data_IF_417565413204
#
_entry.id   IF_417565413204
#
_cell.length_a   1.000
_cell.length_b   1.000
_cell.length_c   1.000
_cell.angle_alpha   90.00
_cell.angle_beta   90.00
_cell.angle_gamma   90.00
#
_symmetry.space_group_name_H-M   'P 1'
#
loop_
_entity.id
_entity.type
_entity.pdbx_description
1 polymer ?
#
# COMPACT_ATOMS: atom_id res chain seq x y z
N UNK A 1 44.99 -31.35 0.82
CA UNK A 1 43.40 -31.57 1.34
C UNK A 1 42.77 -30.58 0.98
N UNK A 2 41.86 -30.49 -0.13
CA UNK A 2 40.81 -29.62 -0.18
C UNK A 2 39.81 -29.97 0.47
N UNK A 3 39.33 -28.68 1.36
CA UNK A 3 37.40 -29.35 1.41
C UNK A 3 37.01 -28.28 0.95
N UNK A 4 36.06 -29.06 0.05
CA UNK A 4 34.89 -28.52 -1.06
C UNK A 4 34.25 -27.60 0.22
N UNK A 5 33.55 -26.49 -0.14
CA UNK A 5 32.66 -25.83 -0.10
C UNK A 5 30.65 -26.27 -0.76
N UNK A 6 29.75 -26.29 0.54
CA UNK A 6 28.74 -26.79 -0.17
C UNK A 6 27.84 -25.46 -0.47
N UNK A 7 27.84 -24.77 -1.57
CA UNK A 7 27.16 -23.71 -2.46
C UNK A 7 26.00 -24.56 -3.58
N UNK A 8 24.80 -25.40 -3.38
CA UNK A 8 24.12 -25.46 -4.05
C UNK A 8 22.43 -26.14 -3.57
N UNK A 9 21.25 -25.45 -3.21
CA UNK A 9 20.32 -25.75 -3.97
C UNK A 9 19.06 -24.76 -3.12
N UNK A 10 19.01 -23.73 -3.96
CA UNK A 10 17.89 -22.80 -3.52
C UNK A 10 16.81 -22.56 -5.23
N UNK A 11 16.65 -23.57 -6.10
CA UNK A 11 16.48 -23.57 -7.10
C UNK A 11 14.71 -23.66 -7.10
N UNK A 12 13.93 -22.39 -7.20
CA UNK A 12 12.87 -22.07 -6.56
C UNK A 12 11.76 -23.01 -7.89
N UNK A 13 10.92 -23.60 -7.10
CA UNK A 13 9.63 -24.64 -7.56
C UNK A 13 8.95 -23.97 -8.92
N UNK A 14 8.78 -22.62 -8.84
CA UNK A 14 8.10 -21.78 -9.45
C UNK A 14 8.58 -21.72 -11.11
N UNK A 15 9.66 -21.64 -11.08
CA UNK A 15 10.08 -21.37 -12.18
C UNK A 15 10.46 -22.93 -13.20
N UNK A 16 10.10 -23.57 -12.63
CA UNK A 16 10.30 -25.17 -13.17
C UNK A 16 8.62 -25.10 -13.96
N UNK A 17 7.70 -24.75 -13.30
CA UNK A 17 6.08 -24.81 -13.75
C UNK A 17 5.99 -23.76 -14.93
N UNK A 18 6.85 -23.14 -14.88
CA UNK A 18 6.57 -21.89 -16.31
C UNK A 18 7.28 -22.67 -17.22
N UNK A 19 8.56 -23.10 -17.25
CA UNK A 19 9.20 -23.92 -18.09
C UNK A 19 8.71 -24.93 -18.96
N UNK A 20 7.63 -26.06 -17.78
CA UNK A 20 7.12 -27.35 -18.10
C UNK A 20 5.86 -26.79 -18.93
N UNK A 21 5.09 -25.61 -18.99
CA UNK A 21 4.17 -24.95 -19.48
C UNK A 21 4.24 -24.90 -20.40
N UNK A 22 5.17 -24.43 -21.25
CA UNK A 22 5.63 -23.99 -22.41
C UNK A 22 6.06 -24.85 -23.24
N UNK A 23 6.88 -25.81 -22.79
CA UNK A 23 7.31 -27.01 -23.41
C UNK A 23 5.93 -27.77 -24.02
N UNK A 24 5.28 -27.90 -22.97
CA UNK A 24 4.40 -28.40 -22.98
C UNK A 24 3.20 -28.18 -24.07
N UNK A 25 2.71 -27.24 -24.47
CA UNK A 25 2.35 -26.19 -25.50
C UNK A 25 3.01 -26.17 -26.51
N UNK A 26 4.08 -26.45 -26.81
CA UNK A 26 4.63 -26.64 -28.13
C UNK A 26 4.68 -27.98 -28.56
N UNK A 27 5.02 -28.60 -27.75
CA UNK A 27 4.36 -30.78 -28.14
C UNK A 27 3.38 -30.77 -28.72
N UNK A 28 2.21 -30.47 -28.42
CA UNK A 28 0.66 -30.37 -29.09
C UNK A 28 0.65 -29.91 -30.28
N UNK A 29 1.16 -29.00 -31.07
CA UNK A 29 1.22 -28.45 -31.85
C UNK A 29 1.88 -29.40 -33.09
N UNK A 30 2.95 -30.87 -32.71
CA UNK A 30 3.52 -31.28 -33.37
C UNK A 30 2.54 -32.88 -33.32
N UNK A 31 1.66 -32.86 -34.32
CA UNK A 31 0.65 -33.54 -34.41
C UNK A 31 1.25 -35.30 -34.16
N UNK A 32 1.26 -35.72 -33.32
CA UNK A 32 0.84 -36.78 -32.42
C UNK A 32 -0.38 -37.67 -32.35
N UNK A 33 -0.62 -38.74 -33.25
CA UNK A 33 -1.80 -39.70 -33.26
C UNK A 33 -1.48 -40.46 -31.91
N UNK A 34 -2.17 -40.35 -30.57
CA UNK A 34 -1.93 -40.61 -29.70
C UNK A 34 -2.79 -41.96 -29.52
N UNK A 35 -3.08 -43.30 -29.21
CA UNK A 35 -3.82 -43.91 -28.94
C UNK A 35 -4.99 -43.33 -28.07
N UNK A 36 -6.51 -44.31 -28.29
CA UNK A 36 -7.76 -44.01 -27.65
C UNK A 36 -7.29 -43.97 -26.15
N UNK A 37 -6.73 -44.85 -25.61
CA UNK A 37 -6.45 -44.99 -24.25
C UNK A 37 -5.95 -44.24 -23.53
N UNK A 38 -4.54 -43.36 -24.36
CA UNK A 38 -3.83 -42.08 -24.56
C UNK A 38 -4.44 -40.79 -23.45
N UNK A 39 -5.39 -40.42 -24.77
CA UNK A 39 -6.33 -39.76 -24.60
C UNK A 39 -7.19 -39.57 -23.40
N UNK A 40 -7.84 -40.80 -23.57
CA UNK A 40 -9.00 -41.00 -21.97
C UNK A 40 -7.46 -40.54 -20.86
N UNK A 41 -6.75 -41.33 -20.64
CA UNK A 41 -5.51 -40.89 -19.42
C UNK A 41 -5.51 -39.46 -19.37
N UNK A 42 -5.20 -38.57 -20.41
CA UNK A 42 -5.11 -37.46 -20.34
C UNK A 42 -5.88 -36.67 -19.93
N UNK A 43 -7.27 -36.65 -20.69
CA UNK A 43 -8.70 -36.48 -20.00
C UNK A 43 -9.12 -36.25 -18.43
N UNK A 44 -9.04 -37.99 -18.21
CA UNK A 44 -8.82 -37.68 -17.02
C UNK A 44 -7.78 -37.12 -16.04
N UNK A 45 -6.68 -36.89 -16.49
CA UNK A 45 -5.26 -36.52 -15.43
C UNK A 45 -5.78 -34.74 -15.76
N UNK A 46 -6.01 -34.07 -16.42
CA UNK A 46 -6.32 -33.03 -16.73
C UNK A 46 -7.61 -32.56 -16.14
N UNK A 47 -8.82 -33.37 -15.99
CA UNK A 47 -10.01 -32.91 -15.13
C UNK A 47 -10.05 -33.06 -14.17
N UNK A 48 -8.71 -33.94 -13.62
CA UNK A 48 -8.28 -33.80 -11.95
C UNK A 48 -7.56 -33.20 -11.44
N UNK A 49 -6.38 -32.78 -12.56
CA UNK A 49 -5.63 -31.64 -11.92
C UNK A 49 -6.09 -30.26 -11.98
N UNK A 50 -7.70 -30.23 -13.09
CA UNK A 50 -8.20 -28.54 -13.07
C UNK A 50 -9.46 -28.40 -11.64
N UNK A 51 -9.82 -29.90 -11.69
CA UNK A 51 -10.30 -30.14 -10.08
C UNK A 51 -9.79 -29.87 -8.87
N UNK A 52 -8.57 -30.28 -8.94
CA UNK A 52 -7.84 -30.24 -7.87
C UNK A 52 -6.81 -28.49 -7.80
N UNK A 53 -6.97 -28.00 -9.06
CA UNK A 53 -6.77 -26.83 -8.78
C UNK A 53 -7.73 -25.72 -8.80
N UNK A 54 -8.79 -26.31 -8.92
CA UNK A 54 -10.28 -25.56 -8.61
C UNK A 54 -11.00 -25.64 -6.99
N UNK A 55 -10.84 -27.32 -6.47
CA UNK A 55 -10.79 -27.03 -5.15
C UNK A 55 -9.76 -26.50 -4.26
N UNK A 56 -8.19 -26.37 -5.06
CA UNK A 56 -7.26 -25.52 -4.16
C UNK A 56 -7.45 -23.95 -4.27
N UNK A 57 -7.59 -23.52 -5.07
CA UNK A 57 -8.52 -22.01 -5.57
C UNK A 57 -9.73 -21.63 -4.86
N UNK A 58 -10.89 -22.73 -4.14
CA UNK A 58 -11.93 -23.18 -3.51
C UNK A 58 -11.30 -22.76 -2.12
N UNK A 59 -10.75 -23.90 -1.84
CA UNK A 59 -9.98 -23.82 0.03
C UNK A 59 -8.92 -22.64 0.03
N UNK A 60 -8.74 -21.52 -0.97
CA UNK A 60 -8.04 -20.33 -0.93
C UNK A 60 -9.14 -19.19 -1.12
N UNK A 61 -10.11 -19.43 -1.26
CA UNK A 61 -11.30 -18.56 -1.41
C UNK A 61 -11.95 -18.20 0.11
N UNK A 62 -11.41 -17.96 1.00
CA UNK A 62 -12.27 -17.80 2.04
C UNK A 62 -12.41 -16.10 2.29
N UNK A 63 -13.98 -16.27 1.99
CA UNK A 63 -14.62 -14.47 2.19
C UNK A 63 -13.26 -13.70 2.97
N UNK A 64 -12.35 -13.19 2.61
CA UNK A 64 -12.08 -11.84 3.06
C UNK A 64 -12.41 -10.84 2.26
N UNK A 65 -12.82 -9.50 2.61
CA UNK A 65 -13.36 -8.99 2.14
C UNK A 65 -11.92 -7.43 2.15
N UNK A 66 -10.97 -7.75 0.89
CA UNK A 66 -9.88 -7.13 1.03
C UNK A 66 -9.71 -5.40 0.22
N UNK A 67 -10.86 -4.95 0.01
CA UNK A 67 -11.23 -4.01 -0.52
C UNK A 67 -12.18 -3.14 0.70
N UNK A 68 -11.54 -3.50 2.07
CA UNK A 68 -12.39 -3.16 3.46
C UNK A 68 -11.28 -2.94 4.06
N UNK A 69 -9.78 -3.69 3.50
CA UNK A 69 -8.89 -2.97 4.65
C UNK A 69 -8.22 -1.94 4.50
N UNK A 70 -9.01 -1.21 3.95
CA UNK A 70 -8.36 0.43 3.91
C UNK A 70 -6.98 0.84 3.52
N UNK A 71 -6.37 1.61 4.36
CA UNK A 71 -4.84 1.32 4.13
C UNK A 71 -3.55 0.32 4.61
N UNK A 72 -4.13 -0.76 4.88
CA UNK A 72 -3.55 -2.22 5.74
C UNK A 72 -3.83 -2.92 3.98
N UNK A 73 -4.44 -2.68 3.23
CA UNK A 73 -4.55 -3.25 1.65
C UNK A 73 -2.71 -3.62 1.11
N UNK A 74 -2.62 -4.47 1.08
CA UNK A 74 -1.52 -4.48 -0.47
C UNK A 74 -1.47 -3.99 -1.72
N UNK A 75 -0.03 -3.63 -2.53
CA UNK A 75 -0.19 -3.09 -3.33
C UNK A 75 -0.83 -3.79 -4.44
N UNK A 76 -1.56 -3.47 -5.08
CA UNK A 76 -2.89 -4.05 -5.92
C UNK A 76 -1.76 -4.02 -7.87
N UNK A 77 -0.76 -4.98 -7.84
CA UNK A 77 -0.01 -5.01 -9.31
C UNK A 77 -0.84 -5.54 -10.04
N UNK A 78 -2.26 -6.18 -10.23
CA UNK A 78 -2.92 -6.01 -11.67
C UNK A 78 -3.55 -5.13 -12.02
N UNK A 79 -3.70 -3.95 -11.66
CA UNK A 79 -3.91 -2.83 -12.35
C UNK A 79 -2.93 -1.98 -12.93
N UNK A 80 -1.86 -2.31 -12.85
CA UNK A 80 -0.81 -1.45 -13.08
C UNK A 80 -0.72 -1.30 -14.24
N UNK A 81 -0.27 0.12 -15.28
CA UNK A 81 -0.28 -0.07 -16.56
C UNK A 81 1.03 0.13 -17.10
N UNK A 82 1.05 -1.08 -18.05
CA UNK A 82 2.42 -1.39 -18.73
C UNK A 82 2.47 -0.26 -19.85
N UNK A 83 2.03 0.20 -20.38
CA UNK A 83 1.95 1.27 -21.88
C UNK A 83 2.30 2.68 -21.51
N UNK A 84 2.91 3.22 -21.98
CA UNK A 84 3.65 4.82 -21.64
C UNK A 84 2.41 5.37 -22.33
N UNK A 85 2.31 6.50 -21.47
CA UNK A 85 1.60 7.79 -21.90
C UNK A 85 1.81 8.63 -23.10
N UNK A 86 3.28 8.80 -23.46
CA UNK A 86 4.41 9.31 -24.49
C UNK A 86 4.86 8.42 -25.45
N UNK A 87 5.41 8.84 -26.95
CA UNK A 87 6.13 8.44 -27.63
C UNK A 87 7.28 8.60 -28.10
N UNK A 88 8.23 7.72 -29.12
CA UNK A 88 9.44 8.29 -29.11
C UNK A 88 10.12 9.11 -29.63
N UNK A 89 8.67 10.45 -29.84
CA UNK A 89 9.02 12.03 -29.82
C UNK A 89 9.19 12.44 -28.41
N UNK A 90 9.64 11.91 -27.23
CA UNK A 90 9.62 12.48 -25.84
C UNK A 90 10.65 11.40 -25.28
N UNK A 91 11.85 12.21 -24.53
CA UNK A 91 12.99 11.51 -23.54
C UNK A 91 12.51 11.61 -22.16
N UNK A 92 12.59 10.67 -22.09
CA UNK A 92 12.70 10.59 -20.05
C UNK A 92 13.84 11.56 -20.32
N UNK A 93 14.11 12.72 -19.25
CA UNK A 93 14.96 13.09 -18.46
C UNK A 93 15.39 13.21 -16.83
N UNK A 94 14.13 12.97 -16.18
CA UNK A 94 14.13 13.23 -14.71
C UNK A 94 13.04 12.25 -14.51
N UNK A 95 13.30 11.75 -12.94
CA UNK A 95 12.15 11.26 -12.02
C UNK A 95 12.32 11.55 -10.71
N UNK A 96 10.84 12.21 -10.41
CA UNK A 96 10.71 12.43 -9.34
C UNK A 96 9.92 10.63 -8.40
N UNK A 97 9.80 10.56 -7.13
CA UNK A 97 9.68 9.30 -6.83
C UNK A 97 9.04 9.91 -5.41
N UNK A 98 7.91 9.37 -4.80
CA UNK A 98 7.33 9.49 -3.58
C UNK A 98 6.76 8.86 -2.86
N UNK A 99 6.91 7.53 -2.36
CA UNK A 99 5.91 6.39 -1.57
C UNK A 99 5.87 6.15 -0.53
N UNK A 100 5.16 5.47 0.13
CA UNK A 100 4.98 4.98 1.38
C UNK A 100 5.75 3.37 1.81
N UNK A 101 5.84 3.27 2.57
CA UNK A 101 6.49 1.89 3.18
C UNK A 101 5.26 0.96 2.88
N UNK A 102 6.38 -0.47 2.67
CA UNK A 102 5.34 -1.37 2.13
C UNK A 102 5.16 -1.92 3.17
N UNK A 103 4.22 -3.28 2.97
CA UNK A 103 3.35 -4.33 3.51
C UNK A 103 4.67 -4.35 5.08
N UNK A 104 3.73 -4.48 6.12
CA UNK A 104 4.39 -4.89 7.69
C UNK A 104 3.65 -5.79 8.43
N UNK A 105 3.94 -6.28 9.50
CA UNK A 105 3.35 -6.58 10.48
C UNK A 105 2.50 -5.77 11.44
N UNK A 106 1.80 -6.20 12.14
CA UNK A 106 0.97 -5.05 12.75
C UNK A 106 1.70 -4.25 13.58
N UNK A 107 1.56 -3.03 13.74
CA UNK A 107 2.04 -1.74 13.88
C UNK A 107 2.08 -1.49 15.76
N UNK A 108 0.94 -2.28 16.36
CA UNK A 108 0.67 -2.01 17.78
C UNK A 108 0.39 -2.92 18.69
N UNK A 109 1.67 -3.67 18.98
CA UNK A 109 1.62 -4.60 20.44
C UNK A 109 0.73 -4.26 21.47
N UNK A 110 0.84 -3.11 21.98
CA UNK A 110 0.06 -2.74 23.10
C UNK A 110 -1.69 -3.03 22.62
N UNK A 111 -2.23 -2.41 21.51
CA UNK A 111 -3.43 -2.66 20.82
C UNK A 111 -4.07 -4.17 20.87
N UNK A 112 -3.04 -5.12 20.34
CA UNK A 112 -3.47 -6.63 20.18
C UNK A 112 -3.31 -6.90 22.14
N UNK A 113 -2.57 -6.52 22.71
CA UNK A 113 -2.79 -6.64 23.98
C UNK A 113 -3.59 -6.33 25.16
N UNK A 114 -4.12 -5.72 24.45
CA UNK A 114 -5.10 -4.95 25.86
C UNK A 114 -6.61 -5.42 25.14
N UNK A 115 -7.09 -5.43 23.79
CA UNK A 115 -7.64 -6.75 23.40
C UNK A 115 -7.80 -8.22 24.21
N UNK A 116 -6.54 -8.69 24.01
CA UNK A 116 -5.99 -9.89 24.24
C UNK A 116 -6.69 -10.07 25.94
N UNK A 117 -6.02 -9.23 26.71
CA UNK A 117 -6.59 -8.97 27.88
C UNK A 117 -7.65 -8.68 28.49
N UNK A 118 -8.56 -8.13 27.51
CA UNK A 118 -10.05 -7.63 27.87
C UNK A 118 -10.70 -9.20 27.64
N UNK A 119 -10.66 -9.82 26.57
CA UNK A 119 -11.25 -11.24 26.41
C UNK A 119 -10.64 -12.48 27.31
N UNK A 120 -9.52 -12.12 27.68
CA UNK A 120 -8.80 -13.36 28.44
C UNK A 120 -9.44 -12.77 29.72
N UNK A 121 -9.99 -11.74 31.03
CA UNK A 121 -11.13 -11.70 31.40
C UNK A 121 -12.05 -12.49 31.54
N UNK A 122 -13.06 -11.69 30.46
CA UNK A 122 -13.77 -12.40 30.28
C UNK A 122 -14.12 -13.87 30.05
N UNK A 123 -13.27 -14.62 29.59
CA UNK A 123 -12.68 -16.31 29.51
C UNK A 123 -12.44 -16.50 31.17
N UNK A 124 -11.82 -15.87 32.66
CA UNK A 124 -12.03 -16.31 33.63
C UNK A 124 -13.42 -16.19 34.24
N UNK A 125 -13.91 -15.19 34.04
CA UNK A 125 -15.42 -14.93 34.02
C UNK A 125 -16.49 -16.23 33.75
N UNK A 126 -16.14 -16.63 32.44
CA UNK A 126 -16.40 -18.00 32.05
C UNK A 126 -17.64 -17.34 31.10
N UNK A 127 -17.44 -16.26 30.47
CA UNK A 127 -18.52 -15.08 30.03
C UNK A 127 -18.27 -15.25 28.35
N UNK A 128 -17.17 -15.70 27.93
CA UNK A 128 -16.59 -16.17 26.74
C UNK A 128 -17.27 -17.28 25.84
N UNK A 129 -18.19 -16.82 24.44
CA UNK A 129 -18.58 -18.36 23.81
C UNK A 129 -17.31 -18.30 22.98
N UNK A 130 -17.52 -19.37 21.89
CA UNK A 130 -16.62 -20.30 21.27
C UNK A 130 -15.98 -19.95 20.24
N UNK A 131 -16.62 -18.70 19.52
CA UNK A 131 -16.42 -17.31 18.68
C UNK A 131 -15.60 -16.64 19.55
N UNK A 132 -15.32 -15.82 21.17
CA UNK A 132 -14.68 -15.24 21.87
C UNK A 132 -13.45 -16.22 21.95
N UNK A 133 -13.40 -17.77 22.18
CA UNK A 133 -12.35 -18.47 21.86
C UNK A 133 -11.26 -18.33 20.71
N UNK A 134 -12.21 -18.73 19.97
CA UNK A 134 -11.54 -19.02 18.70
C UNK A 134 -10.53 -17.23 17.88
N UNK A 135 -11.22 -16.31 18.61
CA UNK A 135 -10.91 -15.05 18.38
C UNK A 135 -9.45 -14.75 19.35
N UNK A 136 -9.55 -15.34 20.38
CA UNK A 136 -8.40 -15.27 21.60
C UNK A 136 -7.77 -15.99 20.76
N UNK A 137 -7.63 -17.55 20.44
CA UNK A 137 -6.60 -18.09 19.87
C UNK A 137 -6.13 -17.44 18.35
N UNK A 138 -6.83 -16.60 17.07
CA UNK A 138 -6.71 -15.75 16.49
C UNK A 138 -5.09 -14.85 17.44
N UNK A 139 -5.61 -14.03 18.38
CA UNK A 139 -4.98 -13.25 19.04
C UNK A 139 -2.80 -13.89 19.53
N UNK A 140 -3.37 -14.99 19.63
CA UNK A 140 -2.37 -15.53 20.03
C UNK A 140 -1.55 -16.17 18.56
N UNK A 141 -1.88 -16.20 17.21
CA UNK A 141 -1.38 -17.08 16.76
C UNK A 141 -0.57 -15.15 15.89
N UNK A 142 -1.05 -14.09 15.92
CA UNK A 142 -0.88 -12.76 15.89
C UNK A 142 0.23 -12.79 16.63
N UNK A 143 0.18 -12.70 17.87
CA UNK A 143 1.13 -12.62 19.00
C UNK A 143 2.52 -13.45 18.21
N UNK A 144 2.39 -14.91 18.12
CA UNK A 144 3.62 -15.67 17.80
C UNK A 144 3.99 -15.60 16.40
N UNK A 145 2.81 -15.13 15.51
CA UNK A 145 4.04 -14.41 13.94
C UNK A 145 4.36 -13.72 13.89
N UNK A 146 3.76 -12.28 14.81
CA UNK A 146 4.82 -11.38 14.67
C UNK A 146 6.24 -11.22 15.42
N UNK A 147 5.90 -12.08 16.59
CA UNK A 147 7.29 -12.13 17.44
C UNK A 147 7.49 -10.73 17.81
N UNK A 148 8.91 -10.18 17.72
CA UNK A 148 9.70 -9.14 17.88
C UNK A 148 9.75 -7.75 17.05
N UNK A 149 8.74 -8.41 15.67
CA UNK A 149 8.78 -8.24 14.39
C UNK A 149 7.71 -6.23 14.32
N UNK A 150 7.26 -6.19 15.59
CA UNK A 150 6.10 -5.50 15.44
C UNK A 150 6.21 -4.12 14.58
N UNK A 151 5.58 -3.53 14.09
CA UNK A 151 5.41 -2.17 12.39
C UNK A 151 6.47 -2.74 11.80
N UNK A 152 7.71 -3.67 11.78
CA UNK A 152 8.56 -3.81 11.10
C UNK A 152 8.33 -4.80 9.29
N UNK A 153 8.86 -4.27 8.38
CA UNK A 153 8.74 -4.44 7.39
C UNK A 153 8.92 -5.85 6.79
N UNK A 154 7.49 -6.61 6.35
CA UNK A 154 7.67 -8.06 6.35
C UNK A 154 8.13 -8.54 4.69
N UNK A 155 7.69 -10.08 4.57
CA UNK A 155 8.52 -10.60 3.15
C UNK A 155 7.83 -9.83 2.31
N UNK A 156 6.11 -9.93 2.13
CA UNK A 156 5.23 -9.23 1.45
C UNK A 156 5.90 -7.07 1.03
N UNK A 157 6.19 -6.93 1.53
CA UNK A 157 6.32 -5.65 1.72
C UNK A 157 7.96 -5.63 1.04
N UNK A 158 8.97 -6.12 1.41
CA UNK A 158 9.96 -6.80 0.85
C UNK A 158 9.64 -7.09 -1.01
N UNK A 159 8.80 -7.90 -1.03
CA UNK A 159 8.33 -8.60 -2.15
C UNK A 159 8.07 -7.26 -2.92
N UNK A 160 6.95 -6.49 -2.81
CA UNK A 160 5.92 -5.02 -3.33
C UNK A 160 7.47 -3.68 -3.61
N UNK A 161 7.96 -3.76 -2.57
CA UNK A 161 9.63 -2.68 -3.28
C UNK A 161 10.66 -3.61 -4.09
N UNK A 162 10.38 -4.54 -4.46
CA UNK A 162 11.81 -5.22 -5.55
C UNK A 162 10.57 -4.91 -6.61
N UNK A 163 9.63 -5.54 -6.70
CA UNK A 163 8.54 -5.42 -8.14
C UNK A 163 8.59 -3.83 -8.26
N UNK A 164 8.27 -2.82 -7.42
CA UNK A 164 7.94 -1.48 -7.70
C UNK A 164 8.95 -0.63 -8.40
N UNK A 165 10.67 -1.43 -7.85
CA UNK A 165 11.83 -1.33 -8.52
C UNK A 165 12.14 -1.75 -9.67
N UNK A 166 11.52 -2.48 -10.39
CA UNK A 166 11.68 -3.45 -11.25
C UNK A 166 10.41 -2.45 -12.49
N UNK A 167 9.52 -2.43 -11.92
CA UNK A 167 8.73 -1.40 -12.77
C UNK A 167 8.95 -0.13 -13.08
N UNK A 168 9.79 0.71 -11.76
CA UNK A 168 10.35 2.48 -12.37
C UNK A 168 11.33 1.58 -13.48
N UNK A 169 12.42 0.93 -13.46
CA UNK A 169 13.27 0.53 -14.27
C UNK A 169 13.00 0.33 -15.34
N UNK A 170 11.73 -0.83 -15.76
CA UNK A 170 10.85 -0.62 -16.93
C UNK A 170 10.26 0.69 -17.51
N UNK A 171 10.00 1.51 -16.52
CA UNK A 171 9.22 2.98 -17.40
C UNK A 171 10.47 4.09 -18.48
N UNK A 172 11.62 3.94 -17.51
CA UNK A 172 12.47 5.27 -17.87
C UNK A 172 14.24 4.31 -18.13
N UNK A 173 14.15 3.01 -19.22
CA UNK A 173 15.54 2.18 -18.95
C UNK A 173 16.87 3.14 -19.42
N UNK A 174 16.81 4.26 -20.53
CA UNK A 174 17.51 4.70 -20.82
C UNK A 174 17.97 5.78 -19.96
N UNK A 175 17.24 6.42 -18.98
CA UNK A 175 17.69 7.49 -18.43
C UNK A 175 18.07 6.59 -16.98
N UNK A 176 17.57 5.47 -16.57
CA UNK A 176 18.50 5.12 -15.11
C UNK A 176 19.62 4.08 -15.46
N UNK A 177 19.83 3.47 -16.24
CA UNK A 177 20.87 2.55 -16.67
C UNK A 177 22.27 2.85 -16.27
N UNK A 178 22.84 3.93 -16.87
CA UNK A 178 23.79 4.89 -16.13
C UNK A 178 23.50 6.03 -15.66
N UNK A 179 22.45 6.02 -14.84
CA UNK A 179 21.52 7.03 -14.11
C UNK A 179 22.39 7.20 -12.66
N UNK A 180 22.38 8.26 -12.03
CA UNK A 180 22.65 8.61 -10.71
C UNK A 180 21.60 8.83 -10.03
N UNK A 181 20.91 8.13 -8.68
CA UNK A 181 19.30 8.41 -7.83
C UNK A 181 19.91 8.56 -6.88
N UNK A 182 19.35 9.75 -6.26
CA UNK A 182 19.28 10.01 -4.81
C UNK A 182 18.07 9.53 -4.13
N UNK A 183 18.38 8.50 -3.18
CA UNK A 183 16.99 8.38 -2.38
C UNK A 183 17.22 8.70 -0.82
N UNK A 184 15.59 9.57 -0.45
CA UNK A 184 15.73 9.78 0.92
C UNK A 184 14.85 8.97 1.76
N UNK A 185 14.49 9.27 2.78
CA UNK A 185 13.71 8.34 3.91
C UNK A 185 13.45 8.93 5.32
N UNK A 186 12.39 8.81 6.04
CA UNK A 186 12.51 9.02 7.24
C UNK A 186 13.23 7.70 7.57
N UNK A 187 13.39 8.09 9.18
CA UNK A 187 14.56 7.24 9.94
C UNK A 187 13.78 6.04 10.25
N UNK A 188 12.81 5.82 10.46
CA UNK A 188 11.83 4.75 10.84
C UNK A 188 12.23 3.38 9.91
N UNK A 189 12.61 2.64 10.67
CA UNK A 189 12.74 1.18 10.42
C UNK A 189 12.49 0.77 9.03
N UNK A 190 11.64 0.08 9.36
CA UNK A 190 10.38 0.17 7.59
C UNK A 190 10.55 0.75 6.58
N UNK A 191 10.45 2.30 6.63
CA UNK A 191 10.79 3.11 5.65
C UNK A 191 12.24 2.95 5.21
N UNK A 192 13.22 2.81 5.96
CA UNK A 192 14.67 2.60 5.69
C UNK A 192 14.94 1.50 4.69
N UNK A 193 14.26 0.34 5.33
CA UNK A 193 13.91 -1.01 4.79
C UNK A 193 13.12 -1.33 3.19
N UNK A 194 12.19 -0.37 3.39
CA UNK A 194 11.92 0.05 1.83
C UNK A 194 12.82 0.83 0.92
N UNK A 195 13.29 1.91 1.67
CA UNK A 195 14.08 2.33 0.62
C UNK A 195 15.14 1.68 0.22
N UNK A 196 15.30 0.90 0.77
CA UNK A 196 16.65 0.04 0.60
C UNK A 196 16.46 -1.11 -0.47
N UNK A 197 15.42 -1.71 -0.19
CA UNK A 197 14.68 -2.77 -1.27
C UNK A 197 14.37 -2.26 -2.65
N UNK A 198 13.79 -1.26 -2.80
CA UNK A 198 13.83 -0.89 -3.93
C UNK A 198 15.29 -0.12 -5.15
N UNK A 199 15.81 -0.04 -4.01
CA UNK A 199 17.14 1.25 -4.68
C UNK A 199 18.14 -0.48 -4.97
N UNK A 200 18.14 -1.39 -4.03
CA UNK A 200 18.77 -2.65 -4.47
C UNK A 200 18.27 -3.19 -5.82
N UNK A 201 16.78 -3.27 -5.71
CA UNK A 201 16.32 -3.78 -6.87
C UNK A 201 16.71 -2.95 -8.04
N UNK A 202 16.94 -1.52 -8.18
CA UNK A 202 17.40 -0.74 -9.28
C UNK A 202 18.83 -1.18 -9.52
N UNK A 203 19.86 -1.23 -8.51
CA UNK A 203 21.19 -1.57 -8.63
C UNK A 203 21.18 -3.07 -9.43
N UNK A 204 20.07 -3.90 -8.69
CA UNK A 204 20.52 -5.37 -9.69
C UNK A 204 19.57 -5.38 -11.45
N UNK A 205 18.61 -4.00 -11.75
CA UNK A 205 18.14 -4.16 -13.07
C UNK A 205 19.29 -3.77 -13.47
N UNK A 206 20.25 -2.45 -13.33
CA UNK A 206 21.32 -1.88 -13.85
C UNK A 206 22.64 -1.48 -13.12
N UNK A 207 23.48 -2.17 -13.81
CA UNK A 207 25.39 -2.42 -13.17
C UNK A 207 25.77 -1.28 -13.07
N UNK A 208 25.23 -0.16 -13.99
CA UNK A 208 26.12 1.21 -14.22
C UNK A 208 25.33 2.29 -13.99
N UNK A 209 24.11 1.95 -12.43
CA UNK A 209 23.14 3.07 -11.75
C UNK A 209 24.10 3.14 -10.37
N UNK A 210 24.43 4.76 -10.45
CA UNK A 210 24.79 4.89 -9.42
C UNK A 210 23.44 5.78 -8.04
N UNK A 211 23.82 4.87 -6.96
CA UNK A 211 22.16 5.27 -5.76
C UNK A 211 23.18 5.56 -5.00
N UNK A 212 22.71 6.83 -4.25
CA UNK A 212 22.99 6.85 -3.01
C UNK A 212 21.91 7.58 -1.68
N UNK A 213 21.79 7.02 -0.77
CA UNK A 213 20.71 6.63 0.28
C UNK A 213 21.29 7.29 1.07
N UNK A 214 20.57 8.00 1.98
CA UNK A 214 20.12 9.04 3.41
C UNK A 214 19.04 8.83 3.96
N UNK A 215 18.80 8.67 5.47
CA UNK A 215 18.10 8.71 6.05
C UNK A 215 18.12 9.30 7.29
N UNK A 216 17.12 9.49 8.06
CA UNK A 216 17.39 10.46 9.37
C UNK A 216 16.42 11.70 9.26
N UNK A 217 16.53 12.12 11.27
CA UNK A 217 15.52 12.83 11.41
C UNK A 217 15.67 14.76 10.47
N UNK A 218 16.71 14.46 9.93
CA UNK A 218 16.97 15.92 9.00
C UNK A 218 16.10 15.89 8.00
N UNK A 219 15.41 14.43 7.75
CA UNK A 219 14.52 14.99 6.03
C UNK A 219 12.95 14.91 7.38
N UNK A 220 12.90 15.13 8.08
CA UNK A 220 11.12 14.98 8.93
C UNK A 220 10.97 16.04 8.60
N UNK A 221 11.09 17.77 8.05
CA UNK A 221 10.27 18.66 7.45
C UNK A 221 9.85 17.95 5.87
N UNK A 222 10.21 17.01 5.23
CA UNK A 222 10.06 16.65 4.02
C UNK A 222 9.17 15.53 4.06
N UNK A 223 9.18 14.36 5.06
CA UNK A 223 9.65 12.93 4.87
C UNK A 223 8.21 12.56 6.56
N UNK A 224 8.52 13.60 7.24
CA UNK A 224 7.12 13.62 8.78
C UNK A 224 6.91 14.89 9.07
N UNK A 225 6.65 15.72 8.44
CA UNK A 225 5.68 17.23 8.67
C UNK A 225 5.05 16.89 9.32
N UNK A 226 4.06 16.18 9.50
CA UNK A 226 2.92 15.63 10.47
C UNK A 226 3.43 15.65 11.97
N UNK A 227 4.98 15.34 12.31
CA UNK A 227 5.31 15.75 13.24
C UNK A 227 6.23 16.83 13.94
N UNK A 228 6.27 17.67 13.48
CA UNK A 228 7.05 18.70 12.82
C UNK A 228 6.24 20.19 12.55
N UNK A 229 5.32 20.16 11.81
CA UNK A 229 4.70 21.13 11.56
C UNK A 229 3.52 21.14 13.00
N UNK A 230 3.43 22.77 13.88
CA UNK A 230 3.15 22.67 15.08
C UNK A 230 1.57 22.52 14.81
N UNK A 231 1.15 23.70 13.82
CA UNK A 231 -0.08 23.48 13.58
C UNK A 231 -0.74 22.67 12.97
N UNK A 232 -0.29 21.46 12.37
CA UNK A 232 -1.00 20.20 12.37
C UNK A 232 -1.00 19.03 12.89
N UNK A 233 -0.11 19.10 13.78
CA UNK A 233 0.45 18.11 15.51
C UNK A 233 -0.38 18.87 15.88
N UNK A 234 -1.26 19.57 16.69
CA UNK A 234 -2.27 20.22 16.92
C UNK A 234 -3.65 20.20 16.59
N UNK A 235 -3.53 20.00 15.51
CA UNK A 235 -5.04 19.74 14.66
C UNK A 235 -5.02 18.29 14.44
N UNK A 236 -4.49 17.91 14.58
CA UNK A 236 -4.43 16.28 14.31
C UNK A 236 -4.15 15.46 16.29
N UNK A 237 -3.88 16.61 16.88
CA UNK A 237 -4.62 16.04 18.72
C UNK A 237 -6.10 16.47 18.67
N UNK A 238 -6.46 17.29 18.57
CA UNK A 238 -7.35 18.27 19.42
C UNK A 238 -8.43 19.35 18.04
N UNK A 239 -7.93 18.78 17.00
CA UNK A 239 -8.98 19.69 15.24
C UNK A 239 -10.48 19.55 15.71
N UNK A 240 -10.73 20.37 14.77
CA UNK A 240 -12.00 20.45 14.64
C UNK A 240 -13.25 19.18 13.88
N UNK A 241 -12.03 18.29 13.60
CA UNK A 241 -12.72 16.86 12.66
C UNK A 241 -13.46 15.89 13.93
N UNK A 242 -12.38 16.37 14.94
CA UNK A 242 -12.78 15.37 16.05
C UNK A 242 -14.42 14.78 16.31
N UNK A 243 -15.33 16.12 16.90
CA UNK A 243 -16.59 15.81 17.70
C UNK A 243 -17.28 15.31 16.31
N UNK A 244 -16.39 15.29 14.73
CA UNK A 244 -17.55 15.35 14.13
C UNK A 244 -17.38 13.42 13.47
N UNK A 245 -16.51 13.44 13.63
CA UNK A 245 -15.95 11.91 13.71
C UNK A 245 -16.38 11.61 15.13
N UNK A 246 -16.14 11.58 15.70
CA UNK A 246 -16.88 10.68 17.48
C UNK A 246 -18.22 10.93 17.00
N UNK A 247 -18.93 11.37 16.38
CA UNK A 247 -20.42 11.60 16.34
C UNK A 247 -20.98 10.46 15.36
N UNK A 248 -19.84 10.66 14.34
CA UNK A 248 -20.29 9.43 13.49
C UNK A 248 -19.97 8.02 13.80
N UNK A 249 -18.57 8.04 14.30
CA UNK A 249 -18.24 6.76 15.11
C UNK A 249 -19.40 5.78 15.92
N UNK A 250 -19.55 6.57 16.96
CA UNK A 250 -20.92 6.94 17.97
C UNK A 250 -22.14 5.60 16.92
N UNK A 251 -22.56 6.42 16.07
CA UNK A 251 -23.41 5.59 15.55
C UNK A 251 -23.44 4.74 14.25
N UNK A 252 -22.24 4.37 13.53
CA UNK A 252 -22.36 3.86 12.76
C UNK A 252 -21.20 2.14 12.97
N UNK A 253 -20.62 2.49 14.50
CA UNK A 253 -19.79 1.33 14.66
C UNK A 253 -20.52 0.11 14.57
N UNK A 254 -20.59 -1.09 14.36
CA UNK A 254 -21.46 -2.19 15.33
C UNK A 254 -20.91 -2.86 16.14
N UNK A 255 -21.96 -3.31 17.07
CA UNK A 255 -21.73 -3.76 18.25
C UNK A 255 -21.96 -5.10 18.29
N UNK A 256 -22.19 -5.67 17.52
CA UNK A 256 -22.89 -7.46 16.95
C UNK A 256 -21.49 -8.22 16.91
N UNK A 257 -20.48 -7.70 16.44
CA UNK A 257 -19.30 -8.70 16.28
C UNK A 257 -18.72 -8.99 17.13
N UNK A 258 -18.54 -7.81 18.06
CA UNK A 258 -18.75 -7.91 19.51
C UNK A 258 -18.64 -9.07 20.50
N UNK A 259 -20.49 -8.88 20.31
CA UNK A 259 -21.03 -9.27 21.37
C UNK A 259 -21.31 -10.76 21.04
N UNK A 260 -21.01 -11.10 19.33
CA UNK A 260 -20.79 -12.46 19.99
C UNK A 260 -19.78 -13.41 20.34
N UNK A 261 -18.96 -13.08 20.47
CA UNK A 261 -17.74 -13.14 21.12
C UNK A 261 -18.17 -13.82 22.88
N UNK A 262 -19.00 -13.19 23.17
CA UNK A 262 -19.60 -13.77 24.94
C UNK A 262 -21.06 -14.21 24.53
N UNK A 263 -21.17 -15.02 25.38
CA UNK A 263 -22.31 -15.75 26.00
C UNK A 263 -23.59 -15.37 25.91
N UNK A 264 -24.57 -15.16 26.23
CA UNK A 264 -25.72 -14.77 25.88
C UNK A 264 -26.00 -14.03 27.51
N UNK A 265 -26.23 -12.78 27.43
CA UNK A 265 -26.33 -11.56 28.61
C UNK A 265 -25.29 -11.92 29.56
N UNK A 266 -23.88 -11.65 29.06
CA UNK A 266 -22.90 -11.89 29.29
C UNK A 266 -21.68 -10.75 28.91
N UNK A 267 -22.51 -10.47 28.01
CA UNK A 267 -21.71 -9.30 27.16
C UNK A 267 -21.50 -7.90 27.76
N UNK A 268 -20.38 -7.15 27.45
CA UNK A 268 -20.87 -5.64 27.84
C UNK A 268 -22.18 -4.55 28.13
N UNK A 269 -21.20 -3.43 28.09
CA UNK A 269 -22.54 -2.77 27.30
C UNK A 269 -22.48 -2.12 25.89
N UNK A 270 -22.64 -1.60 25.64
CA UNK A 270 -22.92 -1.38 23.95
C UNK A 270 -21.30 -0.44 23.30
N UNK A 271 -21.44 0.78 24.18
CA UNK A 271 -20.26 1.44 23.99
C UNK A 271 -19.42 0.57 23.97
N UNK A 272 -18.86 -0.56 25.03
CA UNK A 272 -17.56 -1.15 25.22
C UNK A 272 -17.61 -1.95 24.22
N UNK A 273 -18.61 -2.60 23.47
CA UNK A 273 -18.78 -3.73 22.40
C UNK A 273 -18.55 -2.94 21.00
N UNK A 274 -18.91 -1.54 20.71
CA UNK A 274 -18.49 -1.10 19.32
C UNK A 274 -16.88 -0.88 19.40
N UNK A 275 -15.96 -0.45 20.67
CA UNK A 275 -15.07 -0.15 20.64
C UNK A 275 -13.97 -1.50 20.39
N UNK A 276 -14.46 -2.66 21.04
CA UNK A 276 -14.05 -4.14 21.07
C UNK A 276 -13.98 -4.60 19.61
N UNK A 277 -15.14 -4.32 18.68
CA UNK A 277 -15.85 -4.74 17.30
C UNK A 277 -14.64 -3.87 16.24
N UNK A 278 -14.25 -2.23 16.91
CA UNK A 278 -13.60 -1.75 15.92
C UNK A 278 -11.93 -1.84 16.45
N UNK A 279 -11.32 -2.62 17.37
CA UNK A 279 -10.25 -2.90 17.74
C UNK A 279 -10.04 -3.91 17.34
N UNK A 280 -11.15 -5.33 16.91
CA UNK A 280 -10.94 -6.56 16.58
C UNK A 280 -11.04 -6.32 14.37
N UNK A 281 -11.58 -5.41 14.31
CA UNK A 281 -11.45 -4.89 13.11
C UNK A 281 -9.99 -4.68 12.40
N UNK A 282 -9.25 -3.51 13.71
CA UNK A 282 -8.37 -3.56 13.24
C UNK A 282 -6.82 -4.59 13.17
N UNK A 283 -7.27 -5.56 14.06
CA UNK A 283 -6.27 -7.07 13.89
C UNK A 283 -6.52 -7.06 12.08
N UNK A 284 -8.11 -7.70 12.28
CA UNK A 284 -8.50 -8.38 10.74
C UNK A 284 -8.12 -7.76 9.19
N UNK A 285 -8.18 -6.68 9.62
CA UNK A 285 -7.74 -5.59 7.97
C UNK A 285 -5.92 -5.59 7.96
N UNK A 286 -5.54 -6.12 9.34
CA UNK A 286 -3.96 -6.60 8.69
C UNK A 286 -3.25 -7.82 9.05
N UNK A 287 -4.25 -9.00 8.53
CA UNK A 287 -3.87 -9.54 8.56
C UNK A 287 -3.41 -11.01 6.85
N UNK A 288 -4.07 -9.76 6.32
CA UNK A 288 -3.64 -9.97 4.30
C UNK A 288 -1.80 -9.90 4.30
N UNK A 289 -1.88 -8.33 4.95
CA UNK A 289 -0.36 -8.16 4.78
C UNK A 289 0.58 -8.94 5.49
N UNK A 290 0.00 -9.26 7.13
CA UNK A 290 0.96 -9.87 7.55
C UNK A 290 1.35 -11.26 7.78
N UNK A 291 0.86 -12.03 6.22
CA UNK A 291 0.74 -13.15 6.00
C UNK A 291 0.26 -13.86 6.72
N UNK A 292 -1.02 -13.74 7.46
CA UNK A 292 -1.20 -14.03 8.76
C UNK A 292 -2.25 -15.08 8.76
N UNK A 293 -2.84 -16.21 8.66
CA UNK A 293 -4.23 -16.86 8.12
C UNK A 293 -5.39 -16.34 8.90
N UNK A 294 -6.51 -16.03 9.11
CA UNK A 294 -7.70 -15.62 9.41
C UNK A 294 -8.50 -14.83 8.40
N UNK A 295 -9.63 -15.64 8.97
CA UNK A 295 -10.92 -15.05 7.73
C UNK A 295 -11.90 -14.09 8.45
N UNK A 296 -12.20 -13.00 8.81
CA UNK A 296 -12.77 -12.15 9.20
C UNK A 296 -14.53 -12.40 9.24
N UNK A 297 -14.81 -13.18 8.35
CA UNK A 297 -16.18 -14.02 8.18
C UNK A 297 -16.86 -14.49 9.10
N UNK A 298 -15.76 -15.33 9.68
CA UNK A 298 -16.19 -16.06 11.39
C UNK A 298 -16.66 -15.05 12.61
N UNK A 299 -16.36 -13.98 12.44
CA UNK A 299 -16.83 -12.98 13.73
C UNK A 299 -17.79 -11.71 12.82
N UNK A 300 -17.51 -11.49 11.25
CA UNK A 300 -18.10 -10.00 11.15
C UNK A 300 -19.39 -10.65 10.02
N UNK A 301 -20.00 -9.97 9.88
CA UNK A 301 -20.76 -9.66 8.20
C UNK A 301 -19.89 -8.56 7.79
N UNK A 302 -20.35 -8.96 6.28
CA UNK A 302 -19.57 -7.68 5.39
C UNK A 302 -19.96 -6.55 5.65
N UNK A 303 -21.46 -6.32 6.03
CA UNK A 303 -22.25 -5.04 6.00
C UNK A 303 -21.44 -4.47 7.63
N UNK A 304 -21.02 -5.32 8.96
CA UNK A 304 -20.34 -4.88 9.97
C UNK A 304 -19.00 -4.54 9.47
N UNK A 305 -18.19 -5.15 8.97
CA UNK A 305 -17.03 -4.77 8.50
C UNK A 305 -16.97 -3.70 7.42
N UNK A 306 -17.77 -3.62 6.92
CA UNK A 306 -18.08 -1.97 5.98
C UNK A 306 -17.72 -0.74 6.97
N UNK A 307 -18.74 -1.03 7.78
CA UNK A 307 -19.53 0.56 9.05
C UNK A 307 -17.86 0.63 9.96
N UNK A 308 -16.97 -0.76 10.39
CA UNK A 308 -15.82 -0.30 10.57
C UNK A 308 -14.69 0.45 10.20
N UNK A 309 -14.56 -0.13 8.29
CA UNK A 309 -13.99 0.65 7.44
C UNK A 309 -14.80 1.79 7.18
N UNK A 310 -15.82 2.32 7.21
CA UNK A 310 -16.24 3.56 6.89
C UNK A 310 -15.84 4.45 8.14
N UNK A 311 -15.67 4.11 9.12
CA UNK A 311 -15.19 4.88 10.59
C UNK A 311 -13.91 5.05 10.28
N UNK A 312 -12.52 3.71 10.12
CA UNK A 312 -11.15 4.10 9.96
C UNK A 312 -11.28 5.06 8.67
N UNK A 313 -12.09 5.04 7.38
CA UNK A 313 -11.13 5.21 6.12
C UNK A 313 -12.20 7.15 6.39
N UNK A 314 -13.29 7.45 7.61
CA UNK A 314 -13.65 8.96 7.72
C UNK A 314 -12.48 9.15 8.40
N UNK A 315 -11.30 8.69 9.36
CA UNK A 315 -10.55 9.39 10.32
C UNK A 315 -9.22 9.58 9.24
N UNK A 316 -9.37 8.76 8.99
CA UNK A 316 -8.20 8.97 7.70
C UNK A 316 -8.10 10.26 6.63
N UNK A 317 -9.35 10.36 6.13
CA UNK A 317 -9.93 11.72 5.24
C UNK A 317 -9.99 12.70 6.10
N UNK A 318 -10.47 12.72 7.07
CA UNK A 318 -10.50 14.26 8.53
C UNK A 318 -8.76 14.69 8.22
N UNK A 319 -8.04 13.59 8.64
CA UNK A 319 -6.88 13.64 9.66
C UNK A 319 -5.75 14.44 8.52
N UNK A 320 -5.53 13.86 7.31
CA UNK A 320 -4.57 13.50 6.18
C UNK A 320 -5.60 14.43 5.11
N UNK A 321 -6.41 14.48 4.89
CA UNK A 321 -6.96 14.77 3.39
C UNK A 321 -7.50 16.21 3.47
N UNK A 322 -8.26 17.13 2.37
CA UNK A 322 -8.93 17.93 1.90
C UNK A 322 -9.94 17.44 2.37
N UNK A 323 -10.71 18.58 3.84
CA UNK A 323 -12.16 18.26 3.46
C UNK A 323 -12.98 19.17 4.04
N UNK A 324 -14.11 18.98 4.02
CA UNK A 324 -15.48 20.09 4.64
C UNK A 324 -14.42 21.14 6.11
N UNK A 325 -13.58 20.50 7.22
CA UNK A 325 -13.38 20.97 7.73
C UNK A 325 -11.81 21.57 7.93
N UNK A 326 -11.32 21.49 7.15
CA UNK A 326 -9.90 22.07 6.68
C UNK A 326 -9.06 21.35 5.59
N UNK A 327 -8.46 22.52 5.37
CA UNK A 327 -7.38 22.11 4.04
C UNK A 327 -5.71 21.98 5.13
N UNK A 328 -5.50 22.22 6.14
CA UNK A 328 -4.21 22.43 6.79
C UNK A 328 -3.31 21.00 6.95
N UNK A 329 -4.21 19.66 6.74
CA UNK A 329 -3.87 18.44 6.20
C UNK A 329 -2.41 18.30 4.90
N UNK A 330 -3.38 18.70 4.06
CA UNK A 330 -2.82 19.60 2.60
C UNK A 330 -1.42 20.22 2.22
N UNK A 331 -2.16 21.82 2.98
CA UNK A 331 -0.98 22.75 3.20
C UNK A 331 0.24 21.96 4.09
N UNK A 332 0.00 21.42 4.97
CA UNK A 332 1.46 20.70 5.66
C UNK A 332 2.28 20.19 4.75
N UNK A 333 1.73 19.52 4.01
CA UNK A 333 2.92 18.86 2.21
C UNK A 333 3.65 20.13 1.56
N UNK A 334 3.21 21.17 1.99
CA UNK A 334 3.88 22.25 1.34
C UNK A 334 5.34 22.50 1.14
N UNK A 335 5.98 22.23 2.04
CA UNK A 335 7.64 21.62 1.89
C UNK A 335 8.06 20.99 1.08
N UNK A 336 7.21 19.67 0.89
CA UNK A 336 7.72 18.33 0.31
C UNK A 336 7.58 18.65 -1.29
N UNK A 337 5.90 19.68 -1.62
CA UNK A 337 6.06 19.50 -2.83
C UNK A 337 6.83 20.89 -3.75
N UNK A 338 7.07 21.55 -2.68
CA UNK A 338 7.98 22.70 -3.14
C UNK A 338 9.80 22.16 -3.49
N UNK A 339 9.84 21.13 -2.79
CA UNK A 339 11.31 20.27 -2.94
C UNK A 339 11.17 19.44 -4.99
N UNK A 340 10.13 18.58 -4.86
CA UNK A 340 9.40 18.28 -6.21
C UNK A 340 9.96 19.21 -7.00
N UNK A 341 8.93 20.19 -7.20
CA UNK A 341 8.71 21.56 -7.79
C UNK A 341 10.48 21.99 -8.15
N UNK A 342 11.63 21.92 -6.99
CA UNK A 342 13.11 22.76 -7.17
C UNK A 342 13.47 21.84 -7.83
N UNK A 343 13.29 20.10 -7.67
CA UNK A 343 14.52 19.76 -8.12
C UNK A 343 14.04 18.98 -9.35
N UNK A 344 12.17 18.98 -9.87
CA UNK A 344 12.23 19.19 -11.56
C UNK A 344 13.21 20.53 -11.85
N UNK A 345 12.64 21.67 -12.08
CA UNK A 345 13.48 23.07 -11.98
C UNK A 345 14.82 22.21 -12.69
N UNK A 346 15.29 22.34 -11.67
CA UNK A 346 17.22 21.60 -11.39
C UNK A 346 17.15 21.31 -12.61
N UNK A 347 16.49 19.87 -13.14
CA UNK A 347 16.10 18.99 -14.13
C UNK A 347 16.07 19.60 -15.73
N UNK A 348 14.77 20.43 -15.42
CA UNK A 348 14.82 20.75 -16.97
C UNK A 348 15.93 21.99 -17.30
N UNK A 349 16.32 22.29 -16.36
CA UNK A 349 17.58 23.88 -16.65
C UNK A 349 18.64 23.17 -16.70
N UNK A 350 18.72 21.94 -16.89
CA UNK A 350 20.27 21.06 -16.96
C UNK A 350 21.34 21.32 -16.03
N UNK A 351 20.74 21.52 -14.52
CA UNK A 351 21.97 22.18 -13.37
C UNK A 351 21.75 20.85 -12.14
N UNK A 352 21.03 19.89 -12.48
CA UNK A 352 21.85 18.36 -12.09
C UNK A 352 22.12 17.53 -13.44
N UNK A 353 22.85 16.28 -12.40
CA UNK A 353 23.33 15.01 -12.90
C UNK A 353 22.38 13.96 -12.93
N UNK A 354 21.67 14.32 -11.96
CA UNK A 354 20.37 13.36 -11.08
C UNK A 354 19.55 12.52 -12.05
N UNK A 355 19.54 11.32 -12.41
CA UNK A 355 18.34 10.95 -13.19
C UNK A 355 17.08 10.44 -12.10
N UNK A 356 16.71 10.36 -10.67
CA UNK A 356 16.11 10.75 -9.86
C UNK A 356 16.40 10.84 -8.57
N UNK A 357 15.44 11.58 -8.07
CA UNK A 357 15.37 11.80 -6.89
C UNK A 357 13.71 10.88 -6.59
N UNK A 358 14.09 9.71 -5.42
CA UNK A 358 13.51 9.51 -4.60
C UNK A 358 13.19 9.38 -3.39
N UNK A 359 11.85 9.72 -2.79
CA UNK A 359 11.41 9.61 -1.35
C UNK A 359 10.72 8.69 -0.84
N UNK A 360 10.74 8.35 0.39
CA UNK A 360 10.16 7.11 1.23
C UNK A 360 9.32 7.64 2.88
N UNK A 361 8.24 8.00 2.57
CA UNK A 361 7.78 7.89 3.71
C UNK A 361 6.84 6.92 4.97
N UNK A 362 5.26 7.73 4.85
CA UNK A 362 4.66 7.24 5.31
C UNK A 362 2.71 7.35 4.69
N UNK A 363 1.60 6.65 5.21
CA UNK A 363 0.53 7.54 4.91
C UNK A 363 0.29 9.30 4.93
N UNK A 364 0.69 9.33 6.11
CA UNK A 364 0.65 10.67 6.62
C UNK A 364 1.35 11.41 5.65
N UNK A 365 2.46 11.02 5.03
CA UNK A 365 3.37 11.34 4.18
C UNK A 365 2.85 11.69 2.73
N UNK A 366 2.10 10.56 2.24
CA UNK A 366 1.38 10.67 0.85
C UNK A 366 0.36 11.27 0.56
N UNK A 367 -0.76 10.76 1.52
CA UNK A 367 -2.32 11.39 1.70
C UNK A 367 -1.89 12.87 1.53
N UNK A 368 -1.53 13.36 2.29
CA UNK A 368 -1.74 14.86 2.41
C UNK A 368 -1.05 15.55 1.26
N UNK A 369 0.24 15.07 0.74
CA UNK A 369 0.61 15.64 -0.67
C UNK A 369 0.03 15.33 -1.58
N UNK A 370 -0.94 13.94 -2.01
CA UNK A 370 -1.78 13.74 -3.09
C UNK A 370 -2.58 14.53 -3.05
N UNK A 371 -3.11 14.88 -1.84
CA UNK A 371 -4.34 16.07 -1.91
C UNK A 371 -4.41 17.99 -2.30
N UNK A 372 -3.44 17.98 -1.78
CA UNK A 372 -2.44 18.77 -2.14
C UNK A 372 -1.93 18.92 -3.57
N UNK A 373 -1.44 18.29 -4.27
CA UNK A 373 -1.21 18.18 -5.82
C UNK A 373 -2.91 18.00 -6.74
N UNK A 374 -3.95 17.51 -5.83
CA UNK A 374 -5.22 17.59 -6.73
C UNK A 374 -5.34 16.15 -7.19
N UNK A 375 -4.61 15.55 -7.32
CA UNK A 375 -4.39 14.08 -8.01
C UNK A 375 -6.22 13.26 -7.87
N UNK A 376 -6.22 12.53 -9.01
CA UNK A 376 -7.71 12.24 -9.05
C UNK A 376 -7.94 11.07 -8.00
N UNK A 377 -9.20 11.49 -7.07
CA UNK A 377 -9.44 10.28 -6.26
C UNK A 377 -8.70 10.63 -5.32
N UNK A 378 -7.93 11.63 -4.97
CA UNK A 378 -7.28 12.20 -3.73
C UNK A 378 -7.86 13.06 -3.43
N UNK A 379 -8.16 14.05 -4.10
CA UNK A 379 -9.14 15.37 -3.39
C UNK A 379 -10.37 15.36 -3.46
N UNK A 380 -11.13 15.78 -2.46
CA UNK A 380 -12.69 15.78 -1.95
C UNK A 380 -12.97 16.78 -0.92
N UNK A 381 -12.94 17.96 -1.27
CA UNK A 381 -13.07 19.33 -0.07
C UNK A 381 -14.32 19.48 0.58
N UNK A 382 -15.20 18.73 0.13
CA UNK A 382 -16.94 18.89 0.61
C UNK A 382 -17.49 17.63 0.63
N UNK A 383 -16.94 16.58 0.75
CA UNK A 383 -17.70 15.55 1.21
C UNK A 383 -17.83 15.63 2.78
N UNK A 384 -19.16 15.28 3.32
CA UNK A 384 -20.01 15.04 4.93
C UNK A 384 -19.39 13.79 5.14
N UNK A 385 -19.31 13.51 6.77
CA UNK A 385 -18.79 12.77 7.00
C UNK A 385 -19.81 11.59 6.53
N UNK A 386 -21.06 11.24 5.87
CA UNK A 386 -22.08 10.32 5.35
C UNK A 386 -21.61 9.80 3.98
N UNK A 387 -20.40 10.82 3.45
CA UNK A 387 -20.51 10.80 2.00
C UNK A 387 -19.17 9.99 1.75
N UNK A 388 -18.21 10.37 2.80
CA UNK A 388 -16.87 9.76 2.48
C UNK A 388 -16.75 8.84 1.93
N UNK A 389 -17.40 7.51 2.41
CA UNK A 389 -16.65 6.69 1.95
C UNK A 389 -17.40 6.32 0.07
N UNK A 390 -18.22 6.94 -0.32
CA UNK A 390 -18.85 6.92 -1.38
C UNK A 390 -17.62 7.78 -2.46
N UNK A 391 -17.32 8.50 -1.95
CA UNK A 391 -16.50 9.61 -2.81
C UNK A 391 -14.84 9.47 -2.37
N UNK A 392 -14.21 8.91 -1.53
CA UNK A 392 -12.77 8.80 -0.97
C UNK A 392 -12.69 7.46 -0.30
N UNK A 393 -11.61 6.77 -0.83
CA UNK A 393 -11.41 5.86 -0.36
C UNK A 393 -9.87 5.87 -0.08
N UNK A 394 -9.36 5.64 1.04
CA UNK A 394 -8.03 5.60 1.64
C UNK A 394 -7.28 4.63 1.03
N UNK A 395 -7.90 2.90 0.76
CA UNK A 395 -7.34 2.17 0.34
C UNK A 395 -6.55 2.62 -1.73
N UNK A 396 -7.49 3.23 -2.30
CA UNK A 396 -7.20 3.59 -3.44
C UNK A 396 -6.22 4.81 -3.45
N UNK A 397 -6.12 5.99 -2.19
CA UNK A 397 -5.42 6.51 -1.91
C UNK A 397 -3.87 6.26 -1.38
N UNK A 398 -3.53 5.50 -0.71
CA UNK A 398 -2.47 5.30 0.12
C UNK A 398 -2.69 3.77 0.38
N UNK A 399 -2.84 2.73 -0.32
CA UNK A 399 -2.74 1.39 -0.02
C UNK A 399 -0.74 1.58 0.51
N UNK A 400 -0.33 0.11 0.74
CA UNK A 400 0.97 -0.39 1.54
C UNK A 400 1.87 -0.32 0.01
N UNK A 401 2.68 0.33 0.16
CA UNK A 401 3.51 0.87 -1.33
C UNK A 401 3.34 1.88 -2.40
N UNK A 402 2.17 2.78 -1.57
CA UNK A 402 1.32 3.45 -2.69
C UNK A 402 2.79 4.48 -2.85
N UNK A 403 2.53 4.33 -3.91
CA UNK A 403 3.68 5.92 -4.57
C UNK A 403 2.82 6.55 -5.79
N UNK A 404 3.85 7.61 -6.28
CA UNK A 404 3.79 9.00 -7.06
C UNK A 404 4.79 9.03 -7.71
N UNK A 405 5.32 8.24 -9.12
CA UNK A 405 6.14 8.65 -9.68
C UNK A 405 6.00 9.88 -10.66
N UNK A 406 6.73 10.67 -11.17
CA UNK A 406 6.64 11.84 -11.81
C UNK A 406 7.66 11.73 -12.83
N UNK A 407 7.43 11.45 -13.75
CA UNK A 407 8.61 11.63 -15.37
C UNK A 407 8.47 12.39 -15.82
N UNK A 408 9.45 13.38 -15.95
CA UNK A 408 9.84 14.77 -16.82
C UNK A 408 9.95 14.41 -18.08
N UNK A 409 9.95 14.78 -19.00
CA UNK A 409 10.20 14.18 -20.78
C UNK A 409 10.52 15.83 -21.15
N UNK A 410 11.69 15.66 -22.05
CA UNK A 410 12.21 16.34 -23.10
C UNK A 410 11.48 15.91 -24.43
N UNK A 411 10.39 16.70 -24.88
CA UNK A 411 10.38 16.72 -26.54
C UNK A 411 11.18 17.16 -27.72
N UNK A 412 11.22 16.60 -28.55
CA UNK A 412 11.97 16.87 -29.91
C UNK A 412 12.11 18.39 -30.03
N UNK A 413 10.90 19.16 -29.97
CA UNK A 413 10.60 20.68 -30.07
C UNK A 413 11.61 21.17 -28.74
N UNK A 414 12.20 20.34 -27.78
CA UNK A 414 12.66 21.23 -26.54
C UNK A 414 12.11 21.76 -25.50
N UNK A 415 10.47 21.84 -25.72
CA UNK A 415 9.87 21.61 -24.35
C UNK A 415 9.70 20.54 -23.58
N UNK A 416 9.24 20.90 -21.80
CA UNK A 416 9.20 19.63 -21.12
C UNK A 416 7.72 19.63 -20.50
N UNK A 417 7.99 18.14 -20.24
CA UNK A 417 6.39 17.77 -19.71
C UNK A 417 6.81 17.15 -18.84
N UNK A 418 5.92 16.79 -18.29
CA UNK A 418 5.56 15.96 -17.08
C UNK A 418 4.54 14.79 -16.99
N UNK A 419 4.61 13.13 -17.07
CA UNK A 419 3.56 12.24 -16.59
C UNK A 419 3.34 11.63 -15.26
N UNK A 420 2.62 11.45 -14.34
CA UNK A 420 2.05 11.17 -13.45
C UNK A 420 1.82 9.90 -13.54
N UNK A 421 2.53 9.20 -12.28
CA UNK A 421 1.97 7.75 -12.38
C UNK A 421 1.77 7.74 -10.80
N UNK A 422 0.15 7.37 -10.15
CA UNK A 422 -0.57 7.13 -9.01
C UNK A 422 -0.89 6.20 -8.98
N UNK A 423 0.04 4.87 -7.87
CA UNK A 423 -0.35 3.95 -7.89
C UNK A 423 -0.47 2.65 -9.22
N UNK A 424 0.60 2.53 -9.77
CA UNK A 424 1.13 2.62 -10.88
C UNK A 424 0.05 2.60 -12.50
N UNK A 425 -0.61 3.67 -12.03
CA UNK A 425 -1.71 4.14 -13.10
C UNK A 425 -1.68 5.68 -13.14
N UNK A 426 -1.20 5.31 -14.78
CA UNK A 426 -1.20 7.04 -15.63
C UNK A 426 -2.26 8.15 -15.21
N UNK A 427 -1.88 9.14 -14.50
CA UNK A 427 -3.48 9.31 -13.98
C UNK A 427 -3.29 10.66 -14.57
N UNK A 428 -4.02 11.79 -15.20
CA UNK A 428 -4.40 12.85 -15.91
C UNK A 428 -4.60 13.98 -15.12
N UNK A 429 -4.15 15.09 -15.35
CA UNK A 429 -4.49 16.68 -14.21
C UNK A 429 -5.02 17.12 -15.32
N UNK A 430 -5.77 17.89 -14.92
CA UNK A 430 -8.18 17.87 -16.18
C UNK A 430 -7.61 17.21 -16.88
N UNK A 431 -7.40 17.02 -18.06
CA UNK A 431 -7.71 16.27 -19.51
C UNK A 431 -6.61 16.05 -20.14
N UNK A 432 -5.20 15.95 -19.32
CA UNK A 432 -3.88 16.01 -19.70
C UNK A 432 -3.17 14.90 -19.29
N UNK A 433 -2.77 13.32 -20.15
CA UNK A 433 -1.99 12.59 -19.17
C UNK A 433 -0.63 12.83 -19.20
N UNK A 434 -0.30 14.20 -20.17
CA UNK A 434 0.98 14.85 -20.32
C UNK A 434 0.70 16.13 -20.30
N UNK A 435 1.17 16.95 -18.92
CA UNK A 435 1.32 18.25 -18.68
C UNK A 435 2.82 19.05 -19.42
N UNK A 436 2.42 19.94 -20.17
CA UNK A 436 3.90 20.95 -20.10
C UNK A 436 4.26 21.59 -18.44
N UNK A 437 5.73 21.36 -18.19
CA UNK A 437 5.57 21.37 -16.75
C UNK A 437 5.66 22.78 -16.77
N UNK A 438 5.81 24.09 -16.86
CA UNK A 438 5.42 25.40 -16.55
C UNK A 438 4.19 25.51 -16.14
N UNK A 439 2.99 24.98 -17.00
CA UNK A 439 1.52 24.83 -16.71
C UNK A 439 1.60 24.03 -15.35
N UNK A 440 1.96 22.81 -14.85
CA UNK A 440 1.63 21.79 -13.83
C UNK A 440 2.41 22.84 -12.52
N UNK A 441 3.67 23.43 -13.03
CA UNK A 441 4.33 24.01 -11.96
C UNK A 441 3.27 25.16 -11.29
N UNK A 442 2.97 26.11 -12.16
CA UNK A 442 1.72 27.24 -12.22
C UNK A 442 0.75 26.85 -11.12
N UNK A 443 0.47 25.74 -11.72
CA UNK A 443 -1.45 25.20 -11.01
C UNK A 443 -0.40 24.50 -9.54
N UNK A 444 0.46 24.16 -9.36
CA UNK A 444 0.71 23.32 -8.31
C UNK A 444 1.13 24.73 -7.21
N UNK A 445 1.61 25.58 -7.59
CA UNK A 445 2.34 26.81 -6.95
C UNK A 445 0.82 27.60 -6.19
N UNK A 446 -0.07 27.70 -7.43
CA UNK A 446 -1.35 27.91 -7.22
C UNK A 446 -2.34 27.24 -5.90
N UNK A 447 -2.13 26.28 -6.29
CA UNK A 447 -2.35 25.71 -4.79
C UNK A 447 -2.11 25.06 -3.75
N UNK A 448 -0.88 25.94 -3.33
CA UNK A 448 0.13 26.17 -2.42
C UNK A 448 -0.48 27.36 -1.18
N UNK A 449 -0.80 28.38 -2.30
CA UNK A 449 -1.38 29.65 -2.03
C UNK A 449 -2.71 29.91 -1.56
N UNK A 450 -3.57 28.71 -1.71
CA UNK A 450 -5.39 28.61 -1.72
C UNK A 450 -5.25 28.11 -0.20
#
# INVERSE_FOLDING_TARGET
>A
MRRASPALFCLNLSDKYAVLNCRMYQESLKGVIMSHNYRIRYKVMAVSAFVILSLAAALNSRAQWPLLDGTMSPYDFSSVDSTLPWGDDMKPVYINYVARHGARFLSSEKKVADLKSALEAARKEGELSEKGEAFLSLLDTVVSATGDNWGALNSVGIMEEKRLGQEMAAVAPSLLKNGKVEAISSYVPRVVMTMYELCHELARCYSGIEVTTSEGKQFNPLMRYFTVDTAYVAYLKDGPWKPLYDSYAAKTLPAEPAKSMFKAGRAPDDSRLKKLSFDAYGVLQSLNAAEIRGDASEWFTEADYRRCWEVSNLRHYYQRSVSEVSSLPAKAAGPLLRDIISKTDSAVAGKTNLAASLRFGHAETVIPLFALMRLPGCYVPDASAGEVAARWCDRDVSPLGANLMMVVLKARSGEDYAALRLNGKWVSIGNKKLMPWPELRSLWESYMSE
#
